data_IF_935558356073
#
_entry.id   IF_935558356073
#
_cell.length_a   1.000
_cell.length_b   1.000
_cell.length_c   1.000
_cell.angle_alpha   90.00
_cell.angle_beta   90.00
_cell.angle_gamma   90.00
#
_symmetry.space_group_name_H-M   'P 1'
#
loop_
_entity.id
_entity.type
_entity.pdbx_description
1 polymer ?
2 non-polymer ?
3 non-polymer ?
4 non-polymer ?
5 water ?
#
# COMPACT_ATOMS: atom_id res chain seq x y z
N UNK A 3 0.25 17.97 -11.46
CA UNK A 3 -0.43 16.62 -11.36
C UNK A 3 0.57 15.55 -10.91
N UNK A 4 0.44 15.07 -9.67
CA UNK A 4 1.40 14.10 -9.11
C UNK A 4 1.50 12.78 -9.89
N UNK A 5 2.73 12.36 -10.17
CA UNK A 5 3.08 11.14 -10.92
C UNK A 5 3.22 9.97 -9.93
N UNK A 6 2.47 8.89 -10.17
CA UNK A 6 2.46 7.70 -9.34
C UNK A 6 3.08 6.52 -10.04
N UNK A 7 3.93 5.81 -9.32
CA UNK A 7 4.51 4.57 -9.84
C UNK A 7 4.28 3.49 -8.81
N UNK A 8 4.03 2.27 -9.26
CA UNK A 8 3.84 1.11 -8.39
C UNK A 8 4.89 0.10 -8.81
N UNK A 9 5.71 -0.34 -7.86
CA UNK A 9 6.86 -1.18 -8.13
C UNK A 9 6.70 -2.49 -7.39
N UNK A 10 6.69 -3.62 -8.13
CA UNK A 10 6.63 -4.95 -7.54
C UNK A 10 8.04 -5.48 -7.45
N UNK A 11 8.43 -5.95 -6.29
CA UNK A 11 9.78 -6.47 -6.08
C UNK A 11 9.73 -7.93 -5.62
N UNK A 12 10.22 -8.85 -6.43
CA UNK A 12 10.18 -10.31 -6.14
C UNK A 12 8.81 -10.90 -6.48
N UNK A 13 8.63 -12.18 -6.17
CA UNK A 13 7.45 -12.92 -6.61
C UNK A 13 6.10 -12.36 -6.15
N UNK A 14 5.92 -12.23 -4.84
CA UNK A 14 4.64 -11.81 -4.27
C UNK A 14 4.33 -10.36 -4.69
N UNK A 15 5.35 -9.52 -4.77
CA UNK A 15 5.11 -8.12 -5.17
C UNK A 15 4.67 -8.04 -6.63
N UNK A 16 5.33 -8.80 -7.47
CA UNK A 16 4.98 -8.88 -8.88
C UNK A 16 3.63 -9.52 -9.11
N UNK A 17 3.24 -10.49 -8.26
CA UNK A 17 1.88 -11.02 -8.29
C UNK A 17 0.86 -9.90 -8.09
N UNK A 18 1.11 -9.04 -7.10
CA UNK A 18 0.19 -7.91 -6.83
C UNK A 18 0.11 -6.96 -8.01
N UNK A 19 1.28 -6.60 -8.55
CA UNK A 19 1.34 -5.74 -9.72
C UNK A 19 0.64 -6.33 -10.93
N UNK A 20 0.83 -7.62 -11.17
CA UNK A 20 0.19 -8.28 -12.32
C UNK A 20 -1.35 -8.18 -12.24
N UNK A 21 -1.91 -8.27 -11.04
CA UNK A 21 -3.39 -8.08 -10.91
C UNK A 21 -3.80 -6.67 -11.22
N UNK A 22 -3.02 -5.69 -10.76
CA UNK A 22 -3.28 -4.29 -11.10
C UNK A 22 -3.15 -3.97 -12.60
N UNK A 23 -2.16 -4.58 -13.26
CA UNK A 23 -1.96 -4.40 -14.73
C UNK A 23 -3.17 -4.98 -15.45
N UNK A 24 -3.65 -6.12 -14.96
CA UNK A 24 -4.79 -6.82 -15.50
C UNK A 24 -6.06 -5.97 -15.43
N UNK A 25 -6.30 -5.30 -14.31
CA UNK A 25 -7.45 -4.39 -14.13
C UNK A 25 -7.31 -3.12 -14.95
N UNK A 26 -6.15 -2.48 -14.84
CA UNK A 26 -5.85 -1.26 -15.58
C UNK A 26 -5.87 -0.05 -14.65
N UNK A 27 -4.82 0.74 -14.73
CA UNK A 27 -4.69 2.00 -14.01
C UNK A 27 -3.85 2.86 -14.95
N UNK A 28 -4.53 3.50 -15.89
CA UNK A 28 -3.87 4.06 -17.07
C UNK A 28 -2.86 5.16 -16.73
N UNK A 29 -3.19 6.02 -15.78
CA UNK A 29 -2.29 7.10 -15.33
C UNK A 29 -1.11 6.60 -14.45
N UNK A 30 -1.17 5.38 -13.94
CA UNK A 30 -0.11 4.84 -13.04
C UNK A 30 0.91 4.04 -13.86
N UNK A 31 2.21 4.17 -13.55
CA UNK A 31 3.25 3.40 -14.25
C UNK A 31 3.59 2.22 -13.38
N UNK A 32 3.58 1.03 -13.94
CA UNK A 32 3.95 -0.18 -13.20
C UNK A 32 5.36 -0.59 -13.57
N UNK A 33 6.14 -0.95 -12.56
CA UNK A 33 7.53 -1.37 -12.75
C UNK A 33 7.66 -2.73 -12.08
N UNK A 34 8.18 -3.71 -12.82
CA UNK A 34 8.42 -5.06 -12.31
C UNK A 34 9.90 -5.24 -12.07
N UNK A 35 10.28 -5.56 -10.82
CA UNK A 35 11.67 -5.79 -10.46
C UNK A 35 11.79 -7.22 -9.94
N UNK A 36 12.72 -7.98 -10.51
CA UNK A 36 12.95 -9.35 -10.04
C UNK A 36 14.34 -9.81 -10.44
N UNK A 37 14.87 -10.75 -9.67
CA UNK A 37 16.04 -11.54 -10.03
C UNK A 37 15.66 -12.61 -11.05
N UNK A 38 14.46 -13.15 -10.89
CA UNK A 38 13.93 -14.30 -11.66
C UNK A 38 13.55 -13.85 -13.07
N UNK A 39 14.42 -14.14 -14.03
CA UNK A 39 14.22 -13.80 -15.43
C UNK A 39 13.01 -14.45 -16.08
N UNK A 40 12.73 -15.71 -15.73
CA UNK A 40 11.54 -16.43 -16.23
C UNK A 40 10.25 -15.72 -15.83
N UNK A 41 10.12 -15.35 -14.56
CA UNK A 41 8.93 -14.66 -14.09
C UNK A 41 8.86 -13.30 -14.73
N UNK A 42 9.99 -12.63 -14.82
CA UNK A 42 10.00 -11.26 -15.34
C UNK A 42 9.57 -11.25 -16.80
N UNK A 43 10.00 -12.27 -17.55
CA UNK A 43 9.65 -12.40 -18.96
C UNK A 43 8.13 -12.52 -19.18
N UNK A 44 7.43 -13.14 -18.24
CA UNK A 44 5.99 -13.33 -18.36
C UNK A 44 5.18 -12.13 -17.91
N UNK A 45 5.77 -11.23 -17.13
CA UNK A 45 5.11 -9.99 -16.72
C UNK A 45 4.72 -9.15 -17.93
N UNK A 46 3.56 -8.51 -17.86
CA UNK A 46 3.17 -7.55 -18.88
C UNK A 46 3.46 -6.11 -18.43
N UNK A 47 4.26 -5.90 -17.38
CA UNK A 47 4.61 -4.54 -16.97
C UNK A 47 5.32 -3.81 -18.10
N UNK A 48 4.95 -2.54 -18.29
CA UNK A 48 5.56 -1.63 -19.28
C UNK A 48 7.06 -1.37 -19.01
N UNK A 49 7.49 -1.54 -17.76
CA UNK A 49 8.86 -1.28 -17.34
C UNK A 49 9.31 -2.44 -16.48
N UNK A 50 10.44 -3.04 -16.86
CA UNK A 50 10.96 -4.22 -16.18
C UNK A 50 12.44 -4.04 -15.90
N UNK A 51 12.88 -4.42 -14.69
CA UNK A 51 14.30 -4.37 -14.35
C UNK A 51 14.68 -5.75 -13.83
N UNK A 52 15.56 -6.44 -14.56
CA UNK A 52 16.13 -7.68 -14.05
C UNK A 52 17.33 -7.30 -13.20
N UNK A 53 17.26 -7.54 -11.91
CA UNK A 53 18.35 -7.21 -11.00
C UNK A 53 19.20 -8.48 -10.75
N UNK A 54 20.50 -8.31 -10.51
CA UNK A 54 21.33 -9.47 -10.20
C UNK A 54 21.61 -10.52 -11.24
N UNK A 55 21.63 -10.13 -12.52
CA UNK A 55 21.98 -11.06 -13.61
C UNK A 55 23.35 -11.72 -13.35
N UNK A 56 24.33 -10.91 -12.95
CA UNK A 56 25.67 -11.40 -12.56
C UNK A 56 25.60 -12.36 -11.37
N UNK A 57 24.82 -11.98 -10.37
CA UNK A 57 24.70 -12.73 -9.12
C UNK A 57 24.01 -14.06 -9.28
N UNK A 58 22.85 -14.07 -9.95
CA UNK A 58 21.98 -15.24 -9.99
C UNK A 58 21.82 -15.96 -11.33
N UNK A 59 22.41 -15.41 -12.38
CA UNK A 59 22.28 -15.93 -13.75
C UNK A 59 20.81 -16.02 -14.20
N UNK A 60 19.96 -15.11 -13.72
CA UNK A 60 18.53 -15.12 -14.07
C UNK A 60 17.61 -15.99 -13.23
N UNK A 61 18.17 -16.63 -12.20
CA UNK A 61 17.39 -17.32 -11.20
C UNK A 61 17.02 -16.36 -10.09
N UNK A 62 16.08 -16.77 -9.28
CA UNK A 62 15.81 -16.12 -8.03
C UNK A 62 16.99 -16.12 -7.08
N UNK A 63 16.76 -15.49 -5.94
CA UNK A 63 17.75 -15.32 -4.89
C UNK A 63 17.78 -16.51 -3.93
N UNK A 64 16.95 -17.52 -4.17
CA UNK A 64 16.97 -18.72 -3.35
C UNK A 64 16.81 -18.51 -1.85
N UNK A 65 15.92 -17.61 -1.44
CA UNK A 65 15.71 -17.35 0.02
C UNK A 65 16.85 -16.69 0.77
N UNK A 66 17.81 -16.09 0.06
CA UNK A 66 18.92 -15.42 0.72
C UNK A 66 18.75 -13.89 0.55
N UNK A 67 18.25 -13.21 1.61
CA UNK A 67 17.98 -11.77 1.46
C UNK A 67 19.22 -10.95 1.15
N UNK A 68 20.41 -11.44 1.49
CA UNK A 68 21.62 -10.69 1.15
C UNK A 68 21.86 -10.63 -0.35
N UNK A 69 21.43 -11.67 -1.07
CA UNK A 69 21.55 -11.72 -2.51
C UNK A 69 20.53 -10.73 -3.14
N UNK A 70 19.30 -10.73 -2.67
CA UNK A 70 18.36 -9.66 -3.10
C UNK A 70 18.87 -8.24 -2.86
N UNK A 71 19.44 -7.98 -1.69
CA UNK A 71 20.01 -6.67 -1.39
C UNK A 71 21.12 -6.30 -2.37
N UNK A 72 22.06 -7.24 -2.55
CA UNK A 72 23.20 -6.97 -3.40
C UNK A 72 22.78 -6.80 -4.86
N UNK A 73 21.77 -7.57 -5.29
CA UNK A 73 21.25 -7.47 -6.65
C UNK A 73 20.67 -6.06 -6.86
N UNK A 74 19.96 -5.55 -5.86
CA UNK A 74 19.33 -4.21 -6.03
C UNK A 74 20.42 -3.14 -6.03
N UNK A 75 21.38 -3.26 -5.14
CA UNK A 75 22.51 -2.31 -5.09
C UNK A 75 23.29 -2.30 -6.42
N UNK A 76 23.55 -3.47 -7.00
CA UNK A 76 24.24 -3.65 -8.32
C UNK A 76 23.49 -2.90 -9.44
N UNK A 77 22.15 -2.81 -9.33
CA UNK A 77 21.33 -2.17 -10.38
C UNK A 77 20.80 -0.81 -9.95
N UNK A 78 21.46 -0.13 -9.02
CA UNK A 78 20.98 1.12 -8.47
C UNK A 78 20.69 2.15 -9.56
N UNK A 79 21.61 2.32 -10.50
CA UNK A 79 21.36 3.32 -11.55
C UNK A 79 20.12 3.02 -12.41
N UNK A 80 19.91 1.76 -12.75
CA UNK A 80 18.70 1.37 -13.47
C UNK A 80 17.41 1.66 -12.66
N UNK A 81 17.47 1.40 -11.35
CA UNK A 81 16.32 1.64 -10.49
C UNK A 81 16.09 3.17 -10.38
N UNK A 82 17.15 3.96 -10.18
CA UNK A 82 17.02 5.42 -10.20
C UNK A 82 16.34 5.92 -11.48
N UNK A 83 16.83 5.45 -12.62
CA UNK A 83 16.33 5.89 -13.93
C UNK A 83 14.85 5.57 -14.12
N UNK A 84 14.44 4.41 -13.65
CA UNK A 84 13.05 3.97 -13.79
C UNK A 84 12.09 4.74 -12.88
N UNK A 85 12.59 5.20 -11.74
CA UNK A 85 11.80 5.98 -10.76
C UNK A 85 11.74 7.45 -11.10
N UNK A 86 12.82 7.98 -11.68
CA UNK A 86 13.00 9.43 -11.78
C UNK A 86 11.74 10.14 -12.24
N UNK A 87 11.34 11.19 -11.53
CA UNK A 87 10.17 11.96 -11.89
C UNK A 87 8.90 11.58 -11.14
N UNK A 88 8.89 10.42 -10.48
CA UNK A 88 7.77 10.05 -9.59
C UNK A 88 7.62 10.98 -8.38
N UNK A 89 6.38 11.39 -8.11
CA UNK A 89 6.07 12.12 -6.92
C UNK A 89 5.71 11.14 -5.79
N UNK A 90 5.15 9.98 -6.15
CA UNK A 90 4.78 8.99 -5.15
C UNK A 90 5.10 7.61 -5.68
N UNK A 91 5.74 6.80 -4.86
CA UNK A 91 6.07 5.42 -5.25
C UNK A 91 5.49 4.46 -4.24
N UNK A 92 4.80 3.43 -4.74
CA UNK A 92 4.41 2.29 -3.89
C UNK A 92 5.36 1.16 -4.19
N UNK A 93 5.95 0.59 -3.15
CA UNK A 93 6.83 -0.58 -3.29
C UNK A 93 6.09 -1.76 -2.64
N UNK A 94 5.73 -2.75 -3.45
CA UNK A 94 4.99 -3.91 -2.96
C UNK A 94 5.88 -5.15 -3.04
N UNK A 95 5.87 -5.94 -1.98
CA UNK A 95 6.76 -7.07 -1.87
C UNK A 95 6.29 -8.02 -0.80
N UNK A 96 6.57 -9.30 -0.97
CA UNK A 96 6.32 -10.27 0.10
C UNK A 96 7.62 -10.47 0.85
N UNK A 97 7.58 -10.29 2.16
CA UNK A 97 8.79 -10.45 2.97
C UNK A 97 8.98 -11.95 3.32
N UNK A 98 10.22 -12.35 3.38
CA UNK A 98 10.57 -13.72 3.82
C UNK A 98 11.38 -14.50 2.84
N UNK A 99 11.32 -14.12 1.55
CA UNK A 99 12.13 -14.65 0.49
C UNK A 99 13.48 -13.96 0.36
N UNK A 100 14.18 -14.29 -0.71
CA UNK A 100 15.49 -13.71 -0.97
C UNK A 100 15.37 -12.35 -1.64
N UNK A 101 14.52 -12.23 -2.66
CA UNK A 101 14.52 -11.02 -3.48
C UNK A 101 13.81 -9.85 -2.79
N UNK A 102 12.53 -10.06 -2.44
CA UNK A 102 11.76 -9.00 -1.78
C UNK A 102 12.38 -8.51 -0.49
N UNK A 103 12.72 -9.44 0.38
CA UNK A 103 13.26 -9.11 1.70
C UNK A 103 14.47 -8.19 1.59
N UNK A 104 15.37 -8.52 0.65
CA UNK A 104 16.61 -7.79 0.47
C UNK A 104 16.51 -6.60 -0.47
N UNK A 105 15.84 -6.77 -1.61
CA UNK A 105 15.80 -5.74 -2.64
C UNK A 105 14.78 -4.64 -2.36
N UNK A 106 13.63 -4.99 -1.80
CA UNK A 106 12.58 -3.98 -1.59
C UNK A 106 13.02 -2.78 -0.73
N UNK A 107 13.76 -3.01 0.38
CA UNK A 107 14.24 -1.84 1.12
C UNK A 107 15.23 -0.95 0.35
N UNK A 108 16.02 -1.54 -0.51
CA UNK A 108 16.93 -0.78 -1.38
C UNK A 108 16.14 0.06 -2.39
N UNK A 109 15.15 -0.59 -3.02
CA UNK A 109 14.28 0.13 -3.93
C UNK A 109 13.59 1.30 -3.22
N UNK A 110 13.05 1.08 -2.02
CA UNK A 110 12.39 2.13 -1.24
C UNK A 110 13.34 3.26 -0.89
N UNK A 111 14.56 2.88 -0.50
CA UNK A 111 15.59 3.90 -0.22
C UNK A 111 15.89 4.78 -1.45
N UNK A 112 16.01 4.16 -2.61
CA UNK A 112 16.29 4.88 -3.88
C UNK A 112 15.12 5.82 -4.19
N UNK A 113 13.89 5.31 -4.06
CA UNK A 113 12.70 6.09 -4.33
C UNK A 113 12.67 7.38 -3.52
N UNK A 114 13.02 7.29 -2.25
CA UNK A 114 13.02 8.43 -1.37
C UNK A 114 14.17 9.35 -1.77
N UNK A 115 15.32 8.80 -2.13
CA UNK A 115 16.45 9.62 -2.68
C UNK A 115 16.11 10.38 -3.97
N UNK A 116 15.22 9.84 -4.79
CA UNK A 116 14.77 10.47 -6.03
C UNK A 116 13.66 11.51 -5.78
N UNK A 117 13.24 11.65 -4.52
CA UNK A 117 12.25 12.66 -4.11
C UNK A 117 10.80 12.20 -4.00
N UNK A 118 10.55 10.91 -4.06
CA UNK A 118 9.19 10.41 -4.04
C UNK A 118 8.74 10.13 -2.62
N UNK A 119 7.47 10.46 -2.34
CA UNK A 119 6.79 9.99 -1.15
C UNK A 119 6.68 8.47 -1.35
N UNK A 120 7.24 7.72 -0.42
CA UNK A 120 7.46 6.28 -0.61
C UNK A 120 6.65 5.45 0.39
N UNK A 121 5.75 4.62 -0.14
CA UNK A 121 4.87 3.81 0.69
C UNK A 121 5.18 2.35 0.36
N UNK A 122 5.48 1.58 1.38
CA UNK A 122 5.69 0.12 1.21
C UNK A 122 4.39 -0.58 1.55
N UNK A 123 4.06 -1.62 0.79
CA UNK A 123 2.94 -2.51 1.12
C UNK A 123 3.54 -3.91 1.06
N UNK A 124 3.61 -4.56 2.19
CA UNK A 124 4.32 -5.85 2.31
C UNK A 124 3.54 -6.87 3.13
N UNK A 125 3.80 -8.13 2.82
CA UNK A 125 3.24 -9.24 3.61
C UNK A 125 4.28 -9.88 4.52
N UNK A 126 3.83 -10.41 5.65
CA UNK A 126 4.63 -11.35 6.45
C UNK A 126 4.16 -12.76 6.10
N UNK A 127 5.08 -13.73 6.16
CA UNK A 127 4.73 -15.10 5.80
C UNK A 127 3.68 -15.75 6.69
N UNK A 128 3.01 -16.74 6.15
CA UNK A 128 2.12 -17.55 6.96
C UNK A 128 2.95 -18.30 7.98
N UNK A 129 2.39 -18.50 9.18
CA UNK A 129 3.01 -19.31 10.21
C UNK A 129 3.37 -20.72 9.69
N UNK A 130 2.57 -21.27 8.79
CA UNK A 130 2.89 -22.58 8.21
C UNK A 130 4.21 -22.63 7.44
N UNK A 131 4.75 -21.47 7.06
CA UNK A 131 6.04 -21.42 6.41
C UNK A 131 7.25 -21.55 7.33
N UNK A 132 7.05 -21.46 8.64
CA UNK A 132 8.09 -21.71 9.62
C UNK A 132 8.72 -20.49 10.25
N UNK A 133 9.37 -20.69 11.39
CA UNK A 133 9.97 -19.59 12.17
C UNK A 133 11.09 -18.89 11.40
N UNK A 134 11.92 -19.66 10.68
CA UNK A 134 13.02 -19.09 9.90
C UNK A 134 12.50 -18.08 8.89
N UNK A 135 11.49 -18.47 8.12
CA UNK A 135 10.88 -17.59 7.14
C UNK A 135 10.35 -16.33 7.83
N UNK A 136 9.75 -16.52 9.01
CA UNK A 136 9.17 -15.42 9.78
C UNK A 136 10.25 -14.47 10.30
N UNK A 137 11.36 -15.04 10.75
CA UNK A 137 12.47 -14.25 11.26
C UNK A 137 13.16 -13.43 10.14
N UNK A 138 13.38 -14.06 8.98
CA UNK A 138 13.89 -13.31 7.81
C UNK A 138 12.96 -12.19 7.45
N UNK A 139 11.66 -12.49 7.44
CA UNK A 139 10.64 -11.48 7.06
C UNK A 139 10.62 -10.32 8.01
N UNK A 140 10.76 -10.59 9.32
CA UNK A 140 10.80 -9.53 10.32
C UNK A 140 11.95 -8.56 10.06
N UNK A 141 13.12 -9.09 9.74
CA UNK A 141 14.27 -8.25 9.37
C UNK A 141 13.97 -7.39 8.16
N UNK A 142 13.31 -8.00 7.16
CA UNK A 142 12.83 -7.24 6.00
C UNK A 142 11.88 -6.10 6.36
N UNK A 143 10.88 -6.40 7.19
CA UNK A 143 9.91 -5.38 7.62
C UNK A 143 10.62 -4.23 8.32
N UNK A 144 11.57 -4.54 9.21
CA UNK A 144 12.30 -3.48 9.91
C UNK A 144 13.15 -2.64 8.94
N UNK A 145 13.78 -3.28 7.96
CA UNK A 145 14.54 -2.59 6.91
C UNK A 145 13.62 -1.75 6.05
N UNK A 146 12.44 -2.27 5.72
CA UNK A 146 11.45 -1.48 4.98
C UNK A 146 11.03 -0.25 5.77
N UNK A 147 10.77 -0.46 7.06
CA UNK A 147 10.28 0.62 7.91
C UNK A 147 11.30 1.75 7.95
N UNK A 148 12.58 1.42 7.96
CA UNK A 148 13.65 2.42 7.95
C UNK A 148 13.80 3.15 6.63
N UNK A 149 13.37 2.53 5.53
CA UNK A 149 13.59 3.07 4.18
C UNK A 149 12.42 3.88 3.61
N UNK A 150 11.20 3.51 3.98
CA UNK A 150 9.99 4.15 3.42
C UNK A 150 9.59 5.38 4.23
N UNK A 151 8.63 6.12 3.69
CA UNK A 151 7.92 7.13 4.45
C UNK A 151 6.84 6.45 5.33
N UNK A 152 6.02 5.62 4.70
CA UNK A 152 4.96 4.92 5.42
C UNK A 152 4.92 3.45 5.00
N UNK A 153 4.66 2.57 5.95
CA UNK A 153 4.62 1.11 5.72
C UNK A 153 3.26 0.51 6.07
N UNK A 154 2.69 -0.28 5.16
CA UNK A 154 1.46 -1.05 5.41
C UNK A 154 1.90 -2.52 5.46
N UNK A 155 1.64 -3.21 6.55
CA UNK A 155 2.07 -4.61 6.73
C UNK A 155 0.84 -5.49 6.83
N UNK A 156 0.78 -6.51 5.97
CA UNK A 156 -0.32 -7.49 5.94
C UNK A 156 0.28 -8.84 6.36
N UNK A 157 0.06 -9.28 7.61
CA UNK A 157 0.45 -10.65 7.90
C UNK A 157 -0.43 -11.64 7.13
N UNK A 158 0.19 -12.51 6.37
CA UNK A 158 -0.56 -13.48 5.61
C UNK A 158 -1.45 -14.33 6.50
N UNK A 159 -1.08 -14.52 7.76
CA UNK A 159 -2.00 -15.29 8.67
C UNK A 159 -3.36 -14.64 8.77
N UNK A 160 -3.47 -13.31 8.59
CA UNK A 160 -4.77 -12.66 8.66
C UNK A 160 -5.71 -13.16 7.55
N UNK A 161 -5.14 -13.67 6.43
CA UNK A 161 -5.99 -14.22 5.38
C UNK A 161 -6.78 -15.41 5.89
N UNK A 162 -6.22 -16.14 6.85
CA UNK A 162 -6.91 -17.30 7.43
C UNK A 162 -8.15 -16.88 8.24
N UNK A 163 -8.28 -15.59 8.55
CA UNK A 163 -9.45 -15.03 9.27
C UNK A 163 -10.60 -14.61 8.36
N UNK A 164 -10.36 -14.53 7.06
CA UNK A 164 -11.35 -14.05 6.10
C UNK A 164 -11.82 -15.09 5.08
N UNK A 165 -11.35 -16.33 5.20
CA UNK A 165 -11.73 -17.39 4.26
C UNK A 165 -12.65 -18.37 4.97
N UNK A 166 -13.44 -19.11 4.21
CA UNK A 166 -14.01 -20.35 4.73
C UNK A 166 -13.10 -21.49 4.31
N UNK A 167 -13.48 -22.71 4.65
CA UNK A 167 -12.55 -23.82 4.40
C UNK A 167 -12.36 -24.14 2.91
N UNK A 168 -13.21 -23.61 2.05
CA UNK A 168 -13.14 -23.84 0.61
C UNK A 168 -12.70 -22.65 -0.23
N UNK A 169 -12.58 -21.46 0.36
CA UNK A 169 -12.20 -20.27 -0.41
C UNK A 169 -10.90 -20.55 -1.17
N UNK A 170 -10.93 -20.39 -2.51
CA UNK A 170 -9.68 -20.67 -3.22
C UNK A 170 -8.52 -19.81 -2.79
N UNK A 171 -7.33 -20.39 -2.75
CA UNK A 171 -6.14 -19.63 -2.34
C UNK A 171 -5.96 -18.36 -3.19
N UNK A 172 -6.22 -18.45 -4.50
CA UNK A 172 -6.05 -17.29 -5.35
C UNK A 172 -7.05 -16.18 -5.03
N UNK A 173 -8.26 -16.54 -4.60
CA UNK A 173 -9.23 -15.55 -4.14
C UNK A 173 -8.82 -14.87 -2.86
N UNK A 174 -8.27 -15.64 -1.91
CA UNK A 174 -7.68 -15.06 -0.69
C UNK A 174 -6.54 -14.10 -1.07
N UNK A 175 -5.66 -14.54 -1.97
CA UNK A 175 -4.58 -13.64 -2.42
C UNK A 175 -5.09 -12.36 -3.06
N UNK A 176 -6.20 -12.45 -3.81
CA UNK A 176 -6.82 -11.24 -4.37
C UNK A 176 -7.24 -10.21 -3.32
N UNK A 177 -7.76 -10.70 -2.20
CA UNK A 177 -8.15 -9.80 -1.10
C UNK A 177 -6.94 -9.07 -0.52
N UNK A 178 -5.83 -9.78 -0.31
CA UNK A 178 -4.62 -9.13 0.19
C UNK A 178 -4.11 -8.10 -0.80
N UNK A 179 -4.16 -8.43 -2.11
CA UNK A 179 -3.67 -7.55 -3.16
C UNK A 179 -4.55 -6.35 -3.35
N UNK A 180 -5.82 -6.45 -2.97
CA UNK A 180 -6.72 -5.28 -3.01
C UNK A 180 -6.39 -4.12 -2.10
N UNK A 181 -5.60 -4.37 -1.07
CA UNK A 181 -5.17 -3.31 -0.16
C UNK A 181 -4.35 -2.29 -0.97
N UNK A 182 -3.36 -2.81 -1.69
CA UNK A 182 -2.58 -1.98 -2.63
C UNK A 182 -3.46 -1.34 -3.70
N UNK A 183 -4.31 -2.14 -4.35
CA UNK A 183 -5.06 -1.65 -5.49
C UNK A 183 -5.96 -0.51 -5.05
N UNK A 184 -6.66 -0.71 -3.94
CA UNK A 184 -7.59 0.34 -3.47
C UNK A 184 -6.83 1.56 -2.96
N UNK A 185 -5.65 1.37 -2.36
CA UNK A 185 -4.79 2.50 -1.98
C UNK A 185 -4.39 3.34 -3.18
N UNK A 186 -3.97 2.68 -4.25
CA UNK A 186 -3.56 3.42 -5.44
C UNK A 186 -4.77 4.15 -6.09
N UNK A 187 -5.91 3.47 -6.17
CA UNK A 187 -7.08 4.07 -6.80
C UNK A 187 -7.52 5.29 -6.00
N UNK A 188 -7.49 5.16 -4.69
CA UNK A 188 -7.94 6.23 -3.80
C UNK A 188 -7.04 7.46 -3.90
N UNK A 189 -5.71 7.28 -3.88
CA UNK A 189 -4.81 8.41 -4.08
C UNK A 189 -4.99 8.99 -5.49
N UNK A 190 -5.24 8.15 -6.50
CA UNK A 190 -5.52 8.68 -7.85
C UNK A 190 -6.75 9.60 -7.85
N UNK A 191 -7.81 9.17 -7.17
CA UNK A 191 -9.02 9.99 -6.96
C UNK A 191 -8.70 11.31 -6.27
N UNK A 192 -7.91 11.25 -5.21
CA UNK A 192 -7.58 12.45 -4.47
C UNK A 192 -6.85 13.47 -5.35
N UNK A 193 -5.93 12.98 -6.18
CA UNK A 193 -5.12 13.85 -7.04
C UNK A 193 -5.94 14.41 -8.20
N UNK A 194 -6.84 13.61 -8.75
CA UNK A 194 -7.57 13.96 -9.98
C UNK A 194 -8.72 14.92 -9.75
N UNK A 195 -9.38 14.81 -8.59
CA UNK A 195 -10.67 15.47 -8.34
C UNK A 195 -10.49 16.68 -7.42
N UNK A 196 -11.16 17.79 -7.75
CA UNK A 196 -11.13 18.95 -6.87
C UNK A 196 -12.34 18.83 -5.93
N UNK A 197 -12.08 18.72 -4.65
CA UNK A 197 -13.12 18.46 -3.67
C UNK A 197 -13.79 19.75 -3.18
N UNK A 198 -15.03 19.62 -2.73
CA UNK A 198 -15.71 20.74 -2.09
C UNK A 198 -14.90 21.23 -0.88
N UNK A 199 -14.40 20.31 -0.06
CA UNK A 199 -13.33 20.63 0.89
C UNK A 199 -12.12 19.86 0.38
N UNK A 200 -11.23 20.55 -0.32
CA UNK A 200 -10.20 19.86 -1.14
C UNK A 200 -9.04 19.37 -0.28
N UNK A 201 -8.59 18.14 -0.59
CA UNK A 201 -7.33 17.57 -0.06
C UNK A 201 -6.43 17.42 -1.28
N UNK A 202 -5.14 17.72 -1.11
CA UNK A 202 -4.25 17.55 -2.24
C UNK A 202 -2.99 16.80 -1.81
N UNK A 203 -2.06 16.68 -2.76
CA UNK A 203 -0.88 15.87 -2.50
C UNK A 203 -0.01 16.40 -1.35
N UNK A 204 -0.01 17.71 -1.10
CA UNK A 204 0.71 18.28 0.04
C UNK A 204 0.11 17.79 1.37
N UNK A 205 -1.21 17.60 1.44
CA UNK A 205 -1.85 17.02 2.65
C UNK A 205 -1.46 15.56 2.85
N UNK A 206 -1.40 14.82 1.75
CA UNK A 206 -0.93 13.43 1.78
C UNK A 206 0.50 13.39 2.34
N UNK A 207 1.38 14.23 1.81
CA UNK A 207 2.78 14.26 2.33
C UNK A 207 2.85 14.62 3.80
N UNK A 208 2.00 15.54 4.28
CA UNK A 208 2.01 15.93 5.69
C UNK A 208 1.75 14.76 6.61
N UNK A 209 0.75 13.96 6.26
CA UNK A 209 0.33 12.83 7.09
C UNK A 209 1.28 11.62 6.93
N UNK A 210 1.82 11.45 5.73
CA UNK A 210 2.56 10.21 5.41
C UNK A 210 4.07 10.31 5.38
N UNK A 211 4.65 11.50 5.27
CA UNK A 211 6.12 11.62 5.19
C UNK A 211 6.78 11.21 6.49
N UNK A 212 7.84 10.40 6.42
CA UNK A 212 8.62 10.06 7.60
C UNK A 212 7.83 9.58 8.81
N UNK A 213 6.93 8.64 8.53
CA UNK A 213 6.18 7.98 9.55
C UNK A 213 6.70 6.53 9.64
N UNK A 214 5.86 5.63 10.14
CA UNK A 214 6.22 4.23 10.24
C UNK A 214 5.10 3.44 9.67
N UNK A 215 4.60 2.50 10.47
CA UNK A 215 3.48 1.65 10.08
C UNK A 215 2.19 2.45 10.11
N UNK A 216 1.26 2.10 9.23
CA UNK A 216 0.03 2.84 9.11
C UNK A 216 -1.17 1.92 8.95
N UNK A 217 -2.32 2.47 9.33
CA UNK A 217 -3.64 1.89 9.07
C UNK A 217 -4.23 2.68 7.92
N UNK A 218 -4.73 1.97 6.92
CA UNK A 218 -5.47 2.57 5.84
C UNK A 218 -6.71 1.73 5.62
N UNK A 219 -7.83 2.38 5.33
CA UNK A 219 -9.02 1.65 4.90
C UNK A 219 -10.10 2.51 4.27
N UNK A 220 -11.07 1.83 3.70
CA UNK A 220 -12.18 2.45 3.01
C UNK A 220 -13.44 1.73 3.49
N UNK A 221 -14.50 2.50 3.70
CA UNK A 221 -15.80 1.94 4.09
C UNK A 221 -16.91 2.55 3.26
N UNK A 222 -17.81 1.69 2.80
CA UNK A 222 -18.95 2.09 1.99
C UNK A 222 -20.21 1.65 2.73
N UNK A 223 -21.17 2.55 2.83
CA UNK A 223 -22.48 2.19 3.34
C UNK A 223 -23.57 3.06 2.77
N UNK A 224 -24.81 2.68 3.06
CA UNK A 224 -25.97 3.45 2.63
C UNK A 224 -27.07 3.20 3.64
N UNK A 225 -28.17 3.92 3.49
CA UNK A 225 -29.32 3.73 4.36
C UNK A 225 -29.10 4.34 5.72
N UNK A 226 -29.74 3.74 6.71
CA UNK A 226 -29.76 4.31 8.04
C UNK A 226 -28.40 4.08 8.68
N UNK A 227 -27.94 5.09 9.40
CA UNK A 227 -26.65 5.10 10.07
C UNK A 227 -25.46 4.91 9.11
N UNK A 228 -25.62 5.27 7.85
CA UNK A 228 -24.60 5.05 6.83
C UNK A 228 -23.22 5.65 7.17
N UNK A 229 -23.21 6.87 7.70
CA UNK A 229 -21.92 7.54 7.98
C UNK A 229 -21.12 6.83 9.05
N UNK A 230 -21.76 6.51 10.17
CA UNK A 230 -21.16 5.72 11.26
C UNK A 230 -20.70 4.35 10.73
N UNK A 231 -21.56 3.66 9.99
CA UNK A 231 -21.18 2.34 9.41
C UNK A 231 -19.96 2.45 8.49
N UNK A 232 -19.96 3.40 7.56
CA UNK A 232 -18.84 3.59 6.65
C UNK A 232 -17.56 3.92 7.40
N UNK A 233 -17.65 4.80 8.42
CA UNK A 233 -16.44 5.14 9.21
C UNK A 233 -15.86 3.93 9.93
N UNK A 234 -16.74 3.18 10.60
CA UNK A 234 -16.31 1.96 11.32
C UNK A 234 -15.67 0.94 10.37
N UNK A 235 -16.23 0.78 9.16
CA UNK A 235 -15.64 -0.12 8.19
C UNK A 235 -14.27 0.39 7.75
N UNK A 236 -14.14 1.70 7.55
CA UNK A 236 -12.88 2.29 7.10
C UNK A 236 -11.75 2.01 8.09
N UNK A 237 -12.02 2.14 9.38
CA UNK A 237 -10.97 2.04 10.39
C UNK A 237 -10.73 0.59 10.86
N UNK A 238 -11.58 -0.34 10.47
CA UNK A 238 -11.44 -1.73 10.91
C UNK A 238 -10.91 -2.44 9.69
N UNK A 239 -9.65 -2.80 9.77
CA UNK A 239 -8.88 -3.33 8.67
C UNK A 239 -8.34 -4.69 9.10
N UNK A 240 -9.13 -5.77 8.88
CA UNK A 240 -8.80 -7.12 9.35
C UNK A 240 -7.47 -7.69 8.81
N UNK A 241 -6.97 -7.18 7.69
CA UNK A 241 -5.74 -7.71 7.11
C UNK A 241 -4.48 -6.99 7.58
N UNK A 242 -4.62 -5.80 8.14
CA UNK A 242 -3.44 -5.04 8.51
C UNK A 242 -3.03 -5.25 9.94
N UNK A 243 -1.72 -5.20 10.16
CA UNK A 243 -1.10 -5.37 11.47
C UNK A 243 -1.43 -4.22 12.43
N UNK A 244 -1.50 -3.02 11.87
CA UNK A 244 -1.63 -1.80 12.62
C UNK A 244 -3.09 -1.46 12.81
N UNK A 245 -3.47 -1.10 14.04
CA UNK A 245 -4.80 -0.56 14.28
C UNK A 245 -4.76 0.97 14.38
N UNK A 246 -5.93 1.58 14.30
CA UNK A 246 -6.01 3.05 14.43
C UNK A 246 -5.76 3.60 15.84
N UNK A 247 -5.83 2.75 16.86
CA UNK A 247 -5.64 3.18 18.25
C UNK A 247 -4.28 3.87 18.46
N UNK A 248 -4.34 5.10 18.99
CA UNK A 248 -3.16 5.93 19.26
C UNK A 248 -2.62 6.73 18.08
N UNK A 249 -3.30 6.68 16.93
CA UNK A 249 -2.81 7.38 15.74
C UNK A 249 -2.63 8.89 15.99
N UNK A 250 -1.47 9.41 15.62
CA UNK A 250 -1.13 10.82 15.80
C UNK A 250 -1.47 11.67 14.58
N UNK A 251 -1.67 11.05 13.42
CA UNK A 251 -1.98 11.78 12.19
C UNK A 251 -3.08 11.06 11.48
N UNK A 252 -4.07 11.79 10.95
CA UNK A 252 -5.09 11.16 10.11
C UNK A 252 -5.40 12.03 8.90
N UNK A 253 -5.50 11.38 7.74
CA UNK A 253 -6.08 11.99 6.55
C UNK A 253 -7.41 11.31 6.33
N UNK A 254 -8.49 12.08 6.29
CA UNK A 254 -9.84 11.50 6.15
C UNK A 254 -10.62 12.22 5.09
N UNK A 255 -11.24 11.47 4.18
CA UNK A 255 -12.16 12.02 3.20
C UNK A 255 -13.51 11.33 3.25
N UNK A 256 -14.57 12.11 3.14
CA UNK A 256 -15.93 11.58 2.97
C UNK A 256 -16.42 11.96 1.57
N UNK A 257 -16.94 10.98 0.84
CA UNK A 257 -17.55 11.18 -0.44
C UNK A 257 -19.00 10.76 -0.31
N UNK A 258 -19.90 11.65 -0.71
CA UNK A 258 -21.34 11.36 -0.66
C UNK A 258 -22.04 12.02 -1.83
N UNK A 259 -23.32 11.71 -2.00
CA UNK A 259 -24.13 12.44 -2.95
C UNK A 259 -24.53 13.79 -2.37
N UNK A 260 -25.44 14.46 -3.09
CA UNK A 260 -25.95 15.76 -2.65
C UNK A 260 -26.66 15.75 -1.28
N UNK A 261 -27.10 14.58 -0.84
CA UNK A 261 -27.74 14.42 0.46
C UNK A 261 -26.76 14.36 1.63
N UNK A 262 -25.43 14.31 1.39
CA UNK A 262 -24.45 14.23 2.47
C UNK A 262 -24.71 15.35 3.49
N UNK A 263 -24.98 15.00 4.74
CA UNK A 263 -25.38 16.03 5.72
C UNK A 263 -24.19 16.42 6.59
N UNK A 264 -24.21 17.64 7.09
CA UNK A 264 -23.17 18.05 8.06
C UNK A 264 -23.16 17.21 9.30
N UNK A 265 -24.36 16.88 9.81
CA UNK A 265 -24.46 16.04 10.99
C UNK A 265 -23.78 14.67 10.78
N UNK A 266 -24.03 14.06 9.63
CA UNK A 266 -23.40 12.74 9.27
C UNK A 266 -21.90 12.82 9.19
N UNK A 267 -21.41 13.89 8.58
CA UNK A 267 -19.99 14.10 8.49
C UNK A 267 -19.36 14.19 9.85
N UNK A 268 -19.97 14.96 10.75
CA UNK A 268 -19.48 15.00 12.16
C UNK A 268 -19.49 13.59 12.77
N UNK A 269 -20.58 12.85 12.57
CA UNK A 269 -20.65 11.51 13.16
C UNK A 269 -19.49 10.63 12.72
N UNK A 270 -19.21 10.65 11.41
CA UNK A 270 -18.12 9.86 10.83
C UNK A 270 -16.77 10.29 11.37
N UNK A 271 -16.54 11.60 11.36
CA UNK A 271 -15.28 12.14 11.87
C UNK A 271 -15.09 11.83 13.35
N UNK A 272 -16.16 11.87 14.14
CA UNK A 272 -16.06 11.58 15.56
C UNK A 272 -15.69 10.11 15.81
N UNK A 273 -16.21 9.20 14.98
CA UNK A 273 -15.81 7.78 15.06
C UNK A 273 -14.29 7.65 14.89
N UNK A 274 -13.76 8.33 13.87
CA UNK A 274 -12.32 8.26 13.56
C UNK A 274 -11.50 8.94 14.67
N UNK A 275 -11.89 10.16 15.02
CA UNK A 275 -11.26 10.89 16.14
C UNK A 275 -11.21 10.13 17.44
N UNK A 276 -12.35 9.56 17.82
CA UNK A 276 -12.49 8.83 19.08
C UNK A 276 -11.36 7.81 19.21
N UNK A 277 -11.16 7.04 18.14
CA UNK A 277 -10.09 6.04 18.04
C UNK A 277 -8.63 6.56 18.09
N UNK A 278 -8.36 7.75 17.53
CA UNK A 278 -7.00 8.31 17.45
C UNK A 278 -6.52 9.01 18.73
N UNK A 279 -5.27 9.46 18.72
CA UNK A 279 -4.69 10.24 19.82
C UNK A 279 -5.45 11.59 19.97
N UNK A 280 -5.50 12.12 21.18
CA UNK A 280 -6.20 13.39 21.42
C UNK A 280 -5.51 14.60 20.79
N UNK A 281 -4.20 14.52 20.56
CA UNK A 281 -3.48 15.54 19.78
C UNK A 281 -3.26 15.12 18.32
N UNK A 282 -4.17 14.32 17.77
CA UNK A 282 -4.10 13.89 16.35
C UNK A 282 -4.08 15.07 15.37
N UNK A 283 -3.12 15.08 14.44
CA UNK A 283 -3.10 16.04 13.38
C UNK A 283 -4.06 15.45 12.35
N UNK A 284 -5.31 15.93 12.36
CA UNK A 284 -6.33 15.45 11.43
C UNK A 284 -6.64 16.42 10.30
N UNK A 285 -6.61 15.89 9.07
CA UNK A 285 -6.86 16.69 7.87
C UNK A 285 -8.08 16.05 7.21
N UNK A 286 -9.17 16.81 7.15
CA UNK A 286 -10.47 16.32 6.75
C UNK A 286 -10.89 16.91 5.39
N UNK A 287 -11.39 16.06 4.52
CA UNK A 287 -11.84 16.46 3.17
C UNK A 287 -13.24 15.97 2.90
N UNK A 288 -13.89 16.59 1.92
CA UNK A 288 -15.20 16.16 1.44
C UNK A 288 -15.38 16.41 -0.04
N UNK A 289 -16.05 15.48 -0.69
CA UNK A 289 -16.41 15.64 -2.11
C UNK A 289 -17.86 15.20 -2.26
N UNK A 290 -18.59 16.01 -3.01
CA UNK A 290 -19.97 15.71 -3.35
C UNK A 290 -19.92 15.15 -4.78
N UNK A 291 -20.37 13.91 -4.95
CA UNK A 291 -20.47 13.28 -6.25
C UNK A 291 -21.97 13.09 -6.54
N UNK A 292 -22.56 13.98 -7.36
CA UNK A 292 -24.02 13.93 -7.57
C UNK A 292 -24.50 12.65 -8.27
N UNK A 293 -23.59 11.90 -8.87
CA UNK A 293 -23.87 10.56 -9.43
C UNK A 293 -24.21 9.53 -8.36
N UNK A 294 -23.75 9.73 -7.12
CA UNK A 294 -24.16 8.86 -6.03
C UNK A 294 -25.62 9.16 -5.64
N UNK A 295 -26.31 8.14 -5.14
CA UNK A 295 -27.65 8.30 -4.58
C UNK A 295 -27.50 8.27 -3.08
N UNK A 296 -27.66 7.10 -2.45
CA UNK A 296 -27.64 6.99 -1.00
C UNK A 296 -26.33 6.41 -0.43
N UNK A 297 -25.31 6.20 -1.26
CA UNK A 297 -24.05 5.66 -0.74
C UNK A 297 -23.15 6.77 -0.19
N UNK A 298 -22.40 6.42 0.85
CA UNK A 298 -21.35 7.27 1.43
C UNK A 298 -20.06 6.46 1.40
N UNK A 299 -18.91 7.10 1.10
CA UNK A 299 -17.63 6.40 1.12
C UNK A 299 -16.66 7.17 2.01
N UNK A 300 -16.17 6.54 3.06
CA UNK A 300 -15.24 7.16 4.00
C UNK A 300 -13.85 6.53 3.75
N UNK A 301 -12.82 7.36 3.55
CA UNK A 301 -11.44 6.86 3.34
C UNK A 301 -10.58 7.44 4.44
N UNK A 302 -9.74 6.59 5.04
CA UNK A 302 -8.89 6.99 6.12
C UNK A 302 -7.47 6.46 5.95
N UNK A 303 -6.47 7.31 6.19
CA UNK A 303 -5.13 6.81 6.56
C UNK A 303 -4.69 7.42 7.91
N UNK A 304 -4.18 6.56 8.77
CA UNK A 304 -3.76 6.89 10.10
C UNK A 304 -2.31 6.50 10.32
N UNK A 305 -1.52 7.46 10.80
CA UNK A 305 -0.09 7.29 11.01
C UNK A 305 0.35 7.83 12.38
N UNK A 306 1.59 7.55 12.74
CA UNK A 306 2.21 8.17 13.90
C UNK A 306 1.84 7.44 15.17
N UNK A 307 2.55 6.36 15.44
CA UNK A 307 2.34 5.57 16.64
C UNK A 307 3.67 5.52 17.37
#
# INVERSE_FOLDING_TARGET
GHMATLKVIGVGGGGNNAVNRMIDHGMNNVEFIAINTDGQALNLSKAESKIQIGEKLTRGLGAGANPEIGKKAAEESREQIEDAIQGADMVFVTSGMGGGTGTGAAPVVAKIAKEMGALTVGVVTRPFSFEGRKRQTQAAAGVEAMKAAVDTLIVIPNDRLLDIVDKSTPMMEAFKEADNVLRQGVQSISDLIAVSGEVNLDFADVKTIMSNQGSALMGIGVSSGENRAVEAAKKAISSPLLETSIVGAQGVLMNITGGESLSLFEAQEAADIVQDAADEDVNMIFGTVINPELQDEIVVTVIATGFD
#
